data_IF_671363773233
#
_entry.id   IF_671363773233
#
_cell.length_a   1.000
_cell.length_b   1.000
_cell.length_c   1.000
_cell.angle_alpha   90.00
_cell.angle_beta   90.00
_cell.angle_gamma   90.00
#
_symmetry.space_group_name_H-M   'P 1'
#
loop_
_entity.id
_entity.type
_entity.pdbx_description
1 polymer ?
#
# COMPACT_ATOMS: atom_id res chain seq x y z
N UNK A 1 -28.48 -54.91 42.83
CA UNK A 1 -28.26 -54.34 43.75
C UNK A 1 -27.26 -53.27 42.72
N UNK A 2 -27.95 -52.35 42.00
CA UNK A 2 -28.71 -51.58 42.63
C UNK A 2 -27.76 -49.84 42.91
N UNK A 3 -27.72 -48.86 42.53
CA UNK A 3 -27.39 -47.44 42.88
C UNK A 3 -26.70 -47.24 41.75
N UNK A 4 -27.60 -46.17 40.50
CA UNK A 4 -28.04 -45.12 40.74
C UNK A 4 -26.69 -43.99 41.03
N UNK A 5 -26.01 -43.03 39.88
CA UNK A 5 -26.71 -42.05 39.61
C UNK A 5 -26.04 -40.49 40.65
N UNK A 6 -25.84 -39.60 40.15
CA UNK A 6 -25.84 -37.96 39.96
C UNK A 6 -24.73 -37.33 39.50
N UNK A 7 -24.67 -36.83 38.62
CA UNK A 7 -25.24 -35.67 37.96
C UNK A 7 -23.86 -34.59 38.48
N UNK A 8 -23.73 -33.85 37.54
CA UNK A 8 -23.84 -31.84 37.38
C UNK A 8 -22.99 -30.85 37.50
N UNK A 9 -22.19 -30.78 37.35
CA UNK A 9 -21.90 -29.28 36.62
C UNK A 9 -20.18 -28.87 35.95
N UNK A 10 -20.86 -29.07 34.57
CA UNK A 10 -19.74 -27.99 34.07
C UNK A 10 -19.58 -26.61 34.38
N UNK A 11 -18.17 -25.96 34.82
CA UNK A 11 -18.38 -24.70 35.11
C UNK A 11 -17.15 -23.65 33.74
N UNK A 12 -18.24 -23.24 33.22
CA UNK A 12 -18.09 -22.30 31.99
C UNK A 12 -17.38 -21.18 32.49
N UNK A 13 -16.09 -20.35 32.40
CA UNK A 13 -15.61 -19.52 33.27
C UNK A 13 -15.02 -18.43 31.80
N UNK A 14 -16.30 -17.80 31.20
CA UNK A 14 -16.68 -16.84 30.32
C UNK A 14 -16.09 -15.55 31.26
N UNK A 15 -14.98 -15.00 31.11
CA UNK A 15 -14.42 -14.00 31.67
C UNK A 15 -14.23 -12.24 30.72
N UNK A 16 -15.79 -11.53 30.78
CA UNK A 16 -15.89 -10.27 29.95
C UNK A 16 -15.18 -9.31 30.90
N UNK A 17 -14.38 -8.62 29.83
CA UNK A 17 -13.82 -7.61 30.56
C UNK A 17 -14.27 -6.61 29.73
N UNK A 18 -15.19 -5.36 30.17
CA UNK A 18 -16.32 -5.01 30.26
C UNK A 18 -15.17 -3.17 30.53
N UNK A 19 -14.72 -2.60 29.63
CA UNK A 19 -14.03 -1.25 30.24
C UNK A 19 -14.74 -0.30 28.80
N UNK A 20 -15.75 0.85 29.34
CA UNK A 20 -16.55 1.60 28.47
C UNK A 20 -15.42 2.13 27.33
N UNK A 21 -15.91 2.47 26.47
CA UNK A 21 -15.47 3.31 25.11
C UNK A 21 -16.46 3.69 24.51
N UNK A 22 -16.44 5.54 24.70
CA UNK A 22 -17.69 6.34 23.94
C UNK A 22 -17.72 6.22 22.19
N UNK A 23 -18.77 6.17 21.77
CA UNK A 23 -19.42 5.89 20.33
C UNK A 23 -18.24 6.59 19.73
N UNK A 24 -18.06 6.49 19.05
CA UNK A 24 -17.70 6.92 16.93
C UNK A 24 -17.82 5.81 16.24
N UNK A 25 -18.50 6.37 14.91
CA UNK A 25 -18.24 5.78 13.61
C UNK A 25 -19.15 4.86 13.43
N UNK A 26 -20.56 4.48 12.79
CA UNK A 26 -21.47 4.29 12.16
C UNK A 26 -20.50 2.77 11.41
N UNK A 27 -20.41 1.46 11.77
CA UNK A 27 -19.88 0.49 11.23
C UNK A 27 -20.85 -0.33 9.93
N UNK A 28 -22.02 0.38 8.82
CA UNK A 28 -22.89 -0.55 7.76
C UNK A 28 -22.07 -1.57 7.11
N UNK A 29 -22.54 -2.80 7.75
CA UNK A 29 -22.44 -3.89 6.94
C UNK A 29 -21.06 -4.67 6.46
N UNK A 30 -20.91 -5.31 7.18
CA UNK A 30 -19.47 -6.61 6.91
C UNK A 30 -20.95 -7.91 6.12
N UNK A 31 -20.97 -7.92 4.72
CA UNK A 31 -21.63 -8.82 4.31
C UNK A 31 -20.56 -9.23 3.55
N UNK A 32 -20.38 -10.61 3.84
CA UNK A 32 -19.40 -11.92 3.12
C UNK A 32 -20.18 -11.31 1.25
N UNK A 33 -19.49 -10.71 0.40
CA UNK A 33 -19.35 -11.11 -0.92
C UNK A 33 -17.79 -11.33 -1.01
N UNK A 34 -17.92 -12.77 -1.52
CA UNK A 34 -16.83 -12.61 -2.12
C UNK A 34 -16.95 -12.41 -3.70
N UNK A 35 -16.06 -11.23 -3.93
CA UNK A 35 -15.85 -10.94 -5.34
C UNK A 35 -15.80 -11.65 -6.17
N UNK A 36 -16.98 -11.77 -7.22
CA UNK A 36 -16.35 -12.35 -8.38
C UNK A 36 -15.50 -11.88 -9.09
N UNK A 37 -14.29 -11.36 -9.18
CA UNK A 37 -13.48 -10.97 -9.75
C UNK A 37 -12.18 -11.61 -10.93
N UNK A 38 -12.64 -12.18 -11.76
CA UNK A 38 -11.79 -12.68 -12.78
C UNK A 38 -10.67 -11.90 -13.62
N UNK A 39 -10.69 -10.48 -13.44
CA UNK A 39 -9.89 -9.60 -13.52
C UNK A 39 -8.84 -8.93 -12.21
N UNK A 40 -8.59 -9.74 -11.33
CA UNK A 40 -7.47 -9.59 -10.05
C UNK A 40 -6.20 -10.18 -10.71
N UNK A 41 -5.19 -9.05 -10.86
CA UNK A 41 -3.76 -9.52 -10.76
C UNK A 41 -2.84 -10.43 -10.20
N UNK A 42 -3.69 -10.31 -8.47
CA UNK A 42 -2.81 -11.39 -7.83
C UNK A 42 -3.94 -11.93 -6.60
N UNK A 43 -4.03 -13.16 -6.70
CA UNK A 43 -5.04 -14.01 -6.12
C UNK A 43 -4.46 -13.82 -4.30
N UNK A 44 -5.00 -13.72 -3.40
CA UNK A 44 -4.65 -14.03 -2.18
C UNK A 44 -5.15 -14.90 -1.80
N UNK A 45 -4.77 -15.97 -0.53
CA UNK A 45 -4.89 -16.84 -0.25
C UNK A 45 -5.74 -16.84 1.40
N UNK A 46 -6.35 -17.94 1.92
CA UNK A 46 -7.04 -17.93 3.48
C UNK A 46 -5.04 -17.67 4.41
N UNK A 47 -5.32 -17.37 5.54
CA UNK A 47 -4.24 -17.32 6.37
C UNK A 47 -3.66 -18.57 6.80
N UNK A 48 -2.59 -18.47 6.65
CA UNK A 48 -1.86 -20.12 6.98
C UNK A 48 -1.96 -20.00 8.44
N UNK A 49 -2.04 -21.74 8.65
CA UNK A 49 -2.08 -21.86 9.58
C UNK A 49 -1.16 -21.81 10.97
N UNK A 50 0.38 -21.57 10.48
CA UNK A 50 1.47 -21.63 11.41
C UNK A 50 1.92 -20.32 11.30
N UNK A 51 2.66 -19.16 10.08
CA UNK A 51 2.85 -17.95 10.09
C UNK A 51 1.72 -17.30 10.11
N UNK A 52 -0.01 -17.33 9.68
CA UNK A 52 -0.56 -16.40 9.78
C UNK A 52 -0.58 -15.25 8.62
N UNK A 53 0.13 -15.39 7.82
CA UNK A 53 0.56 -14.76 6.35
C UNK A 53 -0.24 -15.25 5.69
N UNK A 54 -0.60 -14.52 4.30
CA UNK A 54 -1.58 -15.10 3.55
C UNK A 54 -0.92 -14.61 1.88
N UNK A 55 -0.72 -16.46 1.22
CA UNK A 55 -0.34 -16.90 0.25
C UNK A 55 -0.72 -15.60 -1.24
N UNK A 56 0.67 -15.04 -1.94
CA UNK A 56 0.04 -14.63 -2.96
C UNK A 56 0.24 -15.33 -4.38
N UNK A 57 -0.65 -15.08 -5.09
CA UNK A 57 -0.57 -15.97 -6.54
C UNK A 57 -0.97 -14.65 -8.07
N UNK A 58 0.14 -15.31 -8.89
CA UNK A 58 -0.25 -14.96 -10.16
C UNK A 58 -1.62 -15.55 -10.42
N UNK A 59 -2.52 -14.14 -10.79
CA UNK A 59 -3.75 -15.12 -11.49
C UNK A 59 -3.15 -15.28 -13.01
N UNK A 60 -4.30 -15.52 -13.80
CA UNK A 60 -3.94 -16.46 -15.07
C UNK A 60 -4.43 -15.19 -16.16
N UNK A 61 -5.51 -14.32 -15.77
CA UNK A 61 -5.74 -12.88 -16.28
C UNK A 61 -4.74 -11.79 -16.65
N UNK A 62 -3.73 -11.49 -15.58
CA UNK A 62 -2.70 -11.08 -14.74
C UNK A 62 -1.41 -11.78 -16.07
N UNK A 63 -1.18 -12.94 -16.06
CA UNK A 63 -0.48 -13.79 -17.16
C UNK A 63 -0.43 -13.52 -18.50
N UNK A 64 -1.83 -12.95 -19.21
CA UNK A 64 -2.51 -12.68 -20.57
C UNK A 64 -2.13 -11.61 -21.02
N UNK A 65 -2.07 -10.69 -19.48
CA UNK A 65 -2.81 -8.68 -20.26
C UNK A 65 -1.70 -8.00 -19.79
N UNK A 66 -0.79 -8.38 -18.83
CA UNK A 66 0.46 -7.27 -18.15
C UNK A 66 1.80 -8.15 -19.18
N UNK A 67 2.33 -6.87 -19.11
CA UNK A 67 3.65 -6.92 -20.12
C UNK A 67 4.91 -7.92 -18.86
N UNK A 68 5.28 -8.25 -19.77
CA UNK A 68 6.86 -9.43 -18.67
C UNK A 68 7.41 -8.30 -17.78
N UNK A 69 7.82 -7.46 -18.04
CA UNK A 69 7.89 -5.89 -16.62
C UNK A 69 7.38 -6.19 -15.82
N UNK A 70 5.85 -5.91 -16.22
CA UNK A 70 4.93 -6.17 -14.88
C UNK A 70 4.60 -7.47 -14.25
N UNK A 71 4.98 -8.68 -14.62
CA UNK A 71 4.82 -9.77 -14.52
C UNK A 71 5.97 -9.54 -13.57
N UNK A 72 7.60 -9.51 -13.94
CA UNK A 72 8.30 -9.92 -13.02
C UNK A 72 8.24 -8.83 -11.96
N UNK A 73 7.59 -7.46 -11.71
CA UNK A 73 7.83 -7.01 -10.15
C UNK A 73 6.54 -7.47 -9.60
N UNK A 74 5.25 -8.32 -10.02
CA UNK A 74 4.29 -9.02 -9.63
C UNK A 74 5.08 -10.15 -8.74
N UNK A 75 5.84 -10.46 -9.61
CA UNK A 75 6.67 -11.93 -9.19
C UNK A 75 7.49 -11.77 -7.98
N UNK A 76 8.51 -10.84 -8.12
CA UNK A 76 8.84 -9.89 -6.94
C UNK A 76 8.49 -10.14 -5.81
N UNK A 77 7.38 -9.72 -5.61
CA UNK A 77 5.98 -9.37 -4.66
C UNK A 77 5.81 -10.46 -3.82
N UNK A 78 5.75 -11.17 -4.68
CA UNK A 78 4.86 -13.10 -4.09
C UNK A 78 6.63 -13.84 -3.28
N UNK A 79 7.40 -13.35 -4.26
CA UNK A 79 9.16 -13.69 -3.60
C UNK A 79 9.39 -13.45 -2.22
N UNK A 80 9.13 -11.93 -1.84
CA UNK A 80 9.24 -11.82 -0.58
C UNK A 80 8.39 -11.96 0.47
N UNK A 81 6.70 -12.30 -0.16
CA UNK A 81 6.05 -12.50 0.86
C UNK A 81 6.24 -13.94 0.92
N UNK A 82 6.63 -14.74 -0.14
CA UNK A 82 7.11 -16.33 0.28
C UNK A 82 8.03 -16.51 1.35
N UNK A 83 9.48 -15.68 1.08
CA UNK A 83 10.12 -15.04 2.11
C UNK A 83 9.74 -15.34 3.76
N UNK A 84 8.68 -14.34 3.73
CA UNK A 84 8.26 -13.58 5.17
C UNK A 84 7.20 -14.95 5.42
N UNK A 85 6.93 -16.18 4.80
CA UNK A 85 5.94 -16.87 4.95
C UNK A 85 6.72 -17.68 5.55
N UNK A 86 8.34 -18.58 5.24
CA UNK A 86 9.44 -18.93 5.41
C UNK A 86 9.50 -19.09 6.87
N UNK A 87 9.94 -17.80 7.04
CA UNK A 87 10.81 -16.92 8.27
C UNK A 87 9.96 -17.36 9.15
N UNK A 88 8.44 -16.62 8.93
CA UNK A 88 7.58 -16.83 10.25
C UNK A 88 7.11 -17.98 10.54
N UNK A 89 6.50 -19.04 9.17
CA UNK A 89 6.94 -20.38 10.06
C UNK A 89 7.68 -21.17 10.77
N UNK A 90 8.93 -20.77 10.46
CA UNK A 90 10.13 -21.19 10.99
C UNK A 90 10.29 -20.84 12.80
N UNK A 91 10.15 -19.62 12.32
CA UNK A 91 9.94 -18.65 14.04
C UNK A 91 8.86 -19.22 14.99
N UNK A 92 7.81 -19.06 14.37
CA UNK A 92 6.18 -19.82 14.92
C UNK A 92 6.61 -21.23 15.70
N UNK A 93 7.18 -21.92 15.11
CA UNK A 93 7.50 -23.53 15.01
C UNK A 93 8.73 -23.60 16.44
N UNK A 94 9.80 -23.02 15.84
CA UNK A 94 10.87 -22.77 16.94
C UNK A 94 10.19 -22.14 18.46
N UNK A 95 9.70 -20.74 18.43
CA UNK A 95 8.85 -19.75 19.55
C UNK A 95 7.69 -21.65 20.03
N UNK A 96 7.11 -21.97 19.67
CA UNK A 96 6.09 -23.08 20.50
C UNK A 96 7.41 -24.17 20.91
N UNK A 97 8.23 -24.72 20.48
CA UNK A 97 8.63 -25.75 20.77
C UNK A 97 9.54 -25.46 22.10
N UNK A 98 10.25 -24.15 22.14
CA UNK A 98 10.56 -23.64 23.10
C UNK A 98 9.77 -23.40 24.65
N UNK A 99 8.35 -22.93 24.26
CA UNK A 99 7.36 -22.38 25.03
C UNK A 99 7.02 -23.65 25.85
N UNK A 100 7.05 -24.78 24.66
CA UNK A 100 6.07 -26.01 25.43
C UNK A 100 7.19 -27.00 26.33
N UNK A 101 8.81 -26.82 25.88
CA UNK A 101 9.64 -27.04 26.40
C UNK A 101 10.10 -26.57 27.76
N UNK A 102 9.59 -25.64 27.86
CA UNK A 102 10.00 -24.85 29.29
C UNK A 102 8.73 -24.84 30.19
N UNK A 103 7.44 -24.78 29.69
CA UNK A 103 6.55 -24.82 30.97
C UNK A 103 6.41 -26.77 31.01
N UNK A 104 6.79 -27.72 30.22
CA UNK A 104 7.24 -28.87 30.85
C UNK A 104 8.15 -28.88 31.78
N UNK A 105 9.23 -28.43 31.60
CA UNK A 105 10.31 -28.36 32.44
C UNK A 105 10.02 -27.59 34.35
N UNK A 106 9.34 -26.35 34.31
CA UNK A 106 8.44 -26.54 35.47
C UNK A 106 7.59 -27.34 36.15
N UNK A 107 6.72 -27.52 34.68
CA UNK A 107 5.35 -29.08 35.33
C UNK A 107 6.30 -30.04 35.95
N UNK A 108 7.27 -30.57 35.52
CA UNK A 108 8.39 -31.69 36.13
C UNK A 108 9.06 -31.53 37.17
N UNK A 109 9.24 -30.06 37.32
CA UNK A 109 10.19 -29.74 38.57
C UNK A 109 9.08 -29.44 39.72
N UNK A 110 8.81 -28.60 39.76
CA UNK A 110 7.38 -27.69 40.59
C UNK A 110 5.94 -28.73 40.66
N UNK A 111 6.08 -29.70 39.90
CA UNK A 111 4.02 -29.94 39.36
C UNK A 111 3.56 -28.73 39.32
N UNK A 112 3.43 -27.78 38.91
CA UNK A 112 2.64 -26.87 38.49
C UNK A 112 2.74 -25.94 37.18
N UNK A 113 1.54 -25.12 36.77
CA UNK A 113 2.09 -24.48 35.43
C UNK A 113 2.58 -22.88 36.01
N UNK A 114 3.19 -22.71 34.97
CA UNK A 114 4.03 -21.37 35.43
C UNK A 114 3.51 -19.88 35.81
N UNK A 115 4.10 -19.41 36.56
CA UNK A 115 3.62 -17.84 36.96
C UNK A 115 3.83 -17.28 35.92
N UNK A 116 3.08 -15.97 35.73
CA UNK A 116 2.96 -14.78 34.68
C UNK A 116 5.13 -14.40 34.76
N UNK A 117 5.23 -14.69 35.88
CA UNK A 117 6.82 -13.79 36.48
C UNK A 117 7.72 -15.00 35.87
N UNK A 118 7.90 -15.95 35.57
CA UNK A 118 8.52 -17.28 34.83
C UNK A 118 8.05 -17.08 33.66
N UNK A 119 7.10 -16.51 32.91
CA UNK A 119 6.74 -16.67 31.66
C UNK A 119 7.48 -15.31 31.09
N UNK A 120 7.18 -14.15 31.59
CA UNK A 120 7.87 -13.04 31.16
C UNK A 120 9.16 -13.25 31.26
N UNK A 121 10.14 -14.07 31.83
CA UNK A 121 11.68 -14.20 31.77
C UNK A 121 11.94 -15.31 31.06
N UNK A 122 11.15 -16.37 30.84
CA UNK A 122 10.73 -17.20 29.22
C UNK A 122 10.96 -15.95 28.23
N UNK A 123 9.60 -15.24 27.81
CA UNK A 123 9.70 -14.68 27.01
C UNK A 123 11.02 -13.23 26.48
N UNK A 124 11.61 -12.58 27.47
CA UNK A 124 12.52 -12.26 27.52
C UNK A 124 14.06 -13.00 27.02
N UNK A 125 14.07 -14.00 27.31
CA UNK A 125 15.16 -14.89 26.67
C UNK A 125 14.88 -15.13 25.35
N UNK A 126 14.02 -15.91 25.15
CA UNK A 126 13.49 -15.94 24.15
C UNK A 126 13.50 -14.99 22.88
N UNK A 127 13.50 -13.40 23.25
CA UNK A 127 13.50 -12.39 22.60
C UNK A 127 15.53 -12.18 22.18
N UNK A 128 15.80 -11.93 23.11
CA UNK A 128 17.01 -12.15 23.58
C UNK A 128 17.93 -12.79 23.02
N UNK A 129 17.61 -14.09 22.24
CA UNK A 129 17.98 -15.37 21.79
C UNK A 129 17.94 -15.03 20.36
N UNK A 130 17.09 -14.36 20.14
CA UNK A 130 16.25 -14.73 18.68
C UNK A 130 16.41 -13.20 18.18
N UNK A 131 17.55 -12.25 18.64
CA UNK A 131 17.61 -11.44 18.44
C UNK A 131 18.67 -11.16 16.95
N UNK A 132 19.23 -12.06 16.63
CA UNK A 132 20.20 -12.57 15.68
C UNK A 132 19.71 -12.68 14.15
N UNK A 133 18.95 -13.57 14.51
CA UNK A 133 17.71 -14.20 13.39
C UNK A 133 16.98 -12.67 13.39
N UNK A 134 16.44 -11.89 14.05
CA UNK A 134 15.42 -11.36 13.59
C UNK A 134 15.99 -9.93 13.02
N UNK A 135 17.20 -9.40 13.41
CA UNK A 135 17.75 -8.58 12.91
C UNK A 135 18.45 -8.83 11.61
N UNK A 136 18.65 -10.26 10.89
CA UNK A 136 19.17 -10.20 9.78
C UNK A 136 17.94 -10.64 9.00
N UNK A 137 17.16 -10.77 9.47
CA UNK A 137 15.69 -11.00 8.74
C UNK A 137 15.04 -9.74 8.37
N UNK A 138 15.11 -8.80 9.22
CA UNK A 138 14.50 -7.28 8.85
C UNK A 138 15.49 -6.13 7.97
N UNK A 139 16.89 -6.95 8.01
CA UNK A 139 18.32 -6.05 7.28
C UNK A 139 17.75 -6.58 6.11
N UNK A 140 17.78 -8.33 5.67
CA UNK A 140 17.12 -8.65 4.40
C UNK A 140 16.01 -7.92 3.54
N UNK A 141 14.73 -7.99 4.87
CA UNK A 141 13.42 -7.13 4.17
C UNK A 141 13.48 -6.02 3.89
N UNK A 142 14.35 -4.68 4.13
CA UNK A 142 14.71 -3.83 4.25
C UNK A 142 15.41 -3.40 2.25
N UNK A 143 16.11 -4.62 2.39
CA UNK A 143 17.24 -4.49 0.87
C UNK A 143 15.83 -4.71 0.33
N UNK A 144 15.19 -5.82 0.40
CA UNK A 144 14.21 -6.37 -0.85
C UNK A 144 13.39 -5.21 -1.11
N UNK A 145 12.36 -4.59 -0.05
CA UNK A 145 11.39 -3.65 -0.23
C UNK A 145 12.25 -2.16 -1.07
N UNK A 146 13.74 -1.94 -0.24
CA UNK A 146 13.83 -0.95 -0.83
C UNK A 146 13.81 -1.00 -2.54
N UNK A 147 14.64 -2.00 -3.16
CA UNK A 147 14.74 -2.50 -4.24
C UNK A 147 13.55 -2.77 -5.08
N UNK A 148 12.57 -2.54 -5.03
CA UNK A 148 11.17 -2.33 -5.23
C UNK A 148 10.79 -0.83 -5.12
N UNK A 149 10.93 -0.40 -4.19
CA UNK A 149 10.78 1.43 -4.01
C UNK A 149 11.51 2.11 -5.36
N UNK A 150 12.41 1.85 -5.38
CA UNK A 150 13.72 2.46 -6.65
C UNK A 150 12.60 2.45 -7.85
N UNK A 151 12.43 1.65 -8.56
CA UNK A 151 11.43 1.63 -9.91
C UNK A 151 10.43 2.14 -9.97
N UNK A 152 9.82 2.15 -8.24
CA UNK A 152 8.03 2.63 -8.55
C UNK A 152 8.65 4.29 -8.35
N UNK A 153 9.05 4.71 -7.49
CA UNK A 153 9.55 6.08 -7.50
C UNK A 153 10.05 6.67 -8.95
N UNK A 154 10.64 6.15 -9.54
CA UNK A 154 11.17 6.27 -11.01
C UNK A 154 10.34 6.17 -12.22
N UNK A 155 9.20 5.70 -11.82
CA UNK A 155 8.37 5.59 -12.82
C UNK A 155 6.99 6.57 -12.28
N UNK A 156 6.99 6.81 -11.22
CA UNK A 156 5.61 7.45 -10.81
C UNK A 156 6.38 9.37 -11.25
N UNK A 157 7.96 9.56 -11.25
CA UNK A 157 8.95 10.70 -11.52
C UNK A 157 9.44 10.97 -12.79
N UNK A 158 8.87 10.09 -14.01
CA UNK A 158 8.72 10.16 -15.27
C UNK A 158 7.36 10.52 -15.33
N UNK A 159 6.30 9.60 -14.55
CA UNK A 159 4.91 10.42 -14.82
C UNK A 159 4.88 11.87 -14.88
N UNK A 160 4.99 12.16 -13.59
CA UNK A 160 5.35 13.51 -13.24
C UNK A 160 5.93 14.62 -13.79
N UNK A 161 6.91 14.13 -14.69
CA UNK A 161 7.89 14.75 -15.94
C UNK A 161 7.17 14.69 -16.99
N UNK A 162 6.54 13.67 -17.72
CA UNK A 162 5.97 14.19 -18.97
C UNK A 162 4.47 15.23 -18.81
N UNK A 163 3.79 15.18 -17.08
CA UNK A 163 2.55 15.99 -17.58
C UNK A 163 3.06 17.67 -17.42
N UNK A 164 4.53 17.54 -16.41
CA UNK A 164 4.98 19.00 -16.00
C UNK A 164 5.70 19.41 -17.13
N UNK A 165 5.99 18.54 -18.46
CA UNK A 165 6.68 19.06 -19.80
C UNK A 165 5.45 19.11 -20.79
N UNK A 166 4.06 18.80 -20.75
CA UNK A 166 2.92 18.93 -21.89
C UNK A 166 2.34 20.53 -21.00
N UNK A 167 2.39 20.76 -19.57
CA UNK A 167 1.56 22.13 -19.07
C UNK A 167 2.61 22.81 -19.46
N UNK A 168 4.07 23.14 -19.32
CA UNK A 168 5.07 23.95 -20.14
C UNK A 168 4.44 24.50 -21.60
N UNK A 169 4.42 23.33 -22.17
CA UNK A 169 4.48 23.26 -23.47
C UNK A 169 3.40 24.32 -23.90
N UNK A 170 2.04 23.49 -23.21
CA UNK A 170 0.80 24.52 -23.60
C UNK A 170 0.84 25.61 -22.88
N UNK A 171 1.20 26.49 -21.96
CA UNK A 171 1.62 27.45 -21.78
C UNK A 171 2.60 28.31 -22.49
N UNK A 172 3.63 27.55 -23.22
CA UNK A 172 4.27 28.77 -24.20
C UNK A 172 3.68 28.57 -25.56
N UNK A 173 2.57 27.90 -25.65
CA UNK A 173 1.52 28.31 -27.13
C UNK A 173 0.61 29.08 -27.06
N UNK A 174 0.05 29.26 -25.54
CA UNK A 174 -1.10 30.09 -25.08
C UNK A 174 -0.17 31.76 -25.08
N UNK A 175 1.52 31.88 -24.51
CA UNK A 175 1.60 33.05 -25.16
C UNK A 175 2.14 33.17 -26.27
N UNK A 176 2.45 32.41 -26.97
CA UNK A 176 2.99 32.91 -28.85
C UNK A 176 1.45 32.87 -29.22
N UNK A 177 0.19 32.46 -29.02
CA UNK A 177 -1.33 32.93 -29.43
C UNK A 177 -1.48 34.12 -28.82
N UNK A 178 -1.36 34.64 -27.46
CA UNK A 178 -1.92 35.93 -26.92
C UNK A 178 -0.66 37.16 -27.79
N UNK A 179 0.46 37.17 -28.08
CA UNK A 179 1.36 37.90 -28.88
C UNK A 179 0.84 38.20 -30.28
N UNK A 180 0.66 37.07 -30.95
CA UNK A 180 0.12 36.95 -32.31
C UNK A 180 -1.35 38.03 -32.18
N UNK A 181 -2.15 37.44 -31.33
CA UNK A 181 -3.80 38.49 -31.23
C UNK A 181 -2.96 40.20 -31.00
N UNK A 182 -2.36 39.79 -29.66
CA UNK A 182 -2.10 41.42 -29.27
C UNK A 182 -1.46 42.82 -30.84
N UNK A 183 -0.63 41.46 -31.38
CA UNK A 183 0.42 42.38 -32.23
C UNK A 183 -0.98 42.43 -33.66
N UNK A 184 -1.98 41.65 -33.94
CA UNK A 184 -2.74 41.53 -34.82
C UNK A 184 -4.04 42.62 -34.45
N UNK A 185 -4.30 43.18 -33.17
CA UNK A 185 -4.70 44.38 -32.16
C UNK A 185 -4.36 45.84 -32.43
N UNK A 186 -3.13 45.68 -32.38
CA UNK A 186 -2.18 46.76 -32.80
C UNK A 186 -2.26 47.07 -33.93
N UNK A 187 -2.09 46.16 -35.11
CA UNK A 187 -1.85 46.33 -36.36
C UNK A 187 -3.28 46.88 -37.05
N UNK A 188 -4.19 46.29 -36.58
CA UNK A 188 -5.70 47.03 -36.66
C UNK A 188 -6.00 48.48 -36.10
N UNK A 189 -5.14 48.57 -35.01
CA UNK A 189 -6.11 49.96 -34.47
C UNK A 189 -5.14 51.02 -35.30
N UNK A 190 -3.84 50.55 -35.84
CA UNK A 190 -2.63 51.05 -36.56
C UNK A 190 -3.31 51.69 -37.95
N UNK A 191 -3.75 50.37 -38.61
CA UNK A 191 -4.76 50.56 -39.76
C UNK A 191 -5.96 51.14 -39.96
N UNK A 192 -6.53 51.55 -38.74
CA UNK A 192 -7.78 52.19 -38.50
C UNK A 192 -7.24 53.97 -37.87
N UNK A 193 -5.87 53.75 -37.46
CA UNK A 193 -5.70 55.15 -37.40
C UNK A 193 -5.01 56.01 -38.51
N UNK A 194 -4.48 55.10 -39.78
CA UNK A 194 -4.03 55.79 -40.95
C UNK A 194 -5.38 55.30 -42.07
N UNK A 195 -5.54 54.60 -41.87
CA UNK A 195 -7.57 55.12 -42.57
C UNK A 195 -8.22 56.09 -42.72
N UNK A 196 -8.15 57.39 -41.27
CA UNK A 196 -8.92 58.33 -41.43
C UNK A 196 -8.25 59.49 -41.53
N UNK A 197 -6.84 59.58 -42.11
CA UNK A 197 -5.86 60.48 -42.51
C UNK A 197 -5.90 60.68 -43.94
N UNK A 198 -6.77 60.10 -44.35
CA UNK A 198 -7.23 60.14 -45.83
C UNK A 198 -8.00 61.37 -46.01
N UNK A 199 -8.31 61.93 -44.92
CA UNK A 199 -9.35 63.09 -44.98
C UNK A 199 -8.76 64.40 -45.22
N UNK A 200 -7.19 64.59 -44.88
CA UNK A 200 -6.63 65.63 -44.67
C UNK A 200 -5.48 66.26 -45.92
N UNK A 201 -5.83 65.73 -47.14
CA UNK A 201 -5.63 65.72 -48.50
C UNK A 201 -6.35 66.59 -49.16
N UNK A 202 -7.45 66.69 -48.74
CA UNK A 202 -8.02 67.97 -49.63
C UNK A 202 -8.50 69.26 -49.48
N UNK A 203 -6.92 69.74 -48.62
CA UNK A 203 -6.98 71.11 -48.01
C UNK A 203 -5.50 71.91 -48.96
N UNK A 204 -5.48 71.65 -50.25
CA UNK A 204 -4.76 72.68 -51.19
C UNK A 204 -5.05 72.81 -52.53
N UNK A 205 -6.14 73.96 -52.56
CA UNK A 205 -6.15 74.07 -54.33
C UNK A 205 -5.18 74.38 -54.99
N UNK A 206 -5.42 73.83 -56.44
CA UNK A 206 -4.85 74.04 -57.49
C UNK A 206 -5.93 73.83 -58.80
N UNK A 207 -5.95 75.29 -59.07
CA UNK A 207 -7.05 75.75 -59.96
C UNK A 207 -6.39 75.25 -61.72
N UNK A 208 -6.78 74.53 -62.40
CA UNK A 208 -6.81 74.36 -63.83
C UNK A 208 -8.09 74.83 -64.75
N UNK A 209 -7.94 75.66 -65.60
CA UNK A 209 -9.38 76.09 -66.23
C UNK A 209 -10.12 74.92 -66.92
#
# INVERSE_FOLDING_TARGET
MAGLAQMSKASTYVRRFATAVSPSVNTSNSSTKTSTDGNLFLQVSTPHPVSNIRLLRLSVYAKQTLSDTDIAMLQKRIDVQERHHIFWTANNTDFQSKKSAYIQAINDSAHREPTSAEMSYFYKSYLDDSYSRHSAYNTTLWKENTSMLIPGIKADMRQLSHVAGGMINNARERLVDARYFTWLYLKRQITHAFSDSSLLYQAHGVTVR
#
